data_IF_705395836190
#
_entry.id   IF_705395836190
#
_cell.length_a   1.000
_cell.length_b   1.000
_cell.length_c   1.000
_cell.angle_alpha   90.00
_cell.angle_beta   90.00
_cell.angle_gamma   90.00
#
_symmetry.space_group_name_H-M   'P 1'
#
loop_
_entity.id
_entity.type
_entity.pdbx_description
1 polymer ?
#
# COMPACT_ATOMS: atom_id res chain seq x y z
N UNK A 1 26.69 -27.73 -80.94
CA UNK A 1 25.92 -26.56 -81.36
C UNK A 1 24.65 -26.56 -82.23
N UNK A 2 23.38 -25.60 -81.57
CA UNK A 2 22.21 -25.63 -82.47
C UNK A 2 22.11 -24.60 -82.67
N UNK A 3 21.01 -24.36 -83.57
CA UNK A 3 20.67 -23.17 -83.99
C UNK A 3 19.15 -22.17 -83.03
N UNK A 4 19.31 -21.33 -82.82
CA UNK A 4 18.67 -20.79 -82.49
C UNK A 4 16.97 -20.61 -83.08
N UNK A 5 16.25 -21.10 -82.65
CA UNK A 5 14.95 -21.01 -83.61
C UNK A 5 14.42 -19.51 -83.37
N UNK A 6 14.39 -18.56 -82.54
CA UNK A 6 14.25 -17.33 -82.71
C UNK A 6 15.11 -16.36 -83.47
N UNK A 7 16.14 -16.63 -83.53
CA UNK A 7 17.02 -15.60 -84.42
C UNK A 7 18.20 -16.31 -85.61
N UNK A 8 18.18 -17.08 -85.17
CA UNK A 8 18.82 -18.03 -86.63
C UNK A 8 20.58 -18.31 -85.92
N UNK A 9 20.96 -17.81 -85.24
CA UNK A 9 22.18 -18.09 -84.83
C UNK A 9 22.71 -19.64 -84.26
N UNK A 10 24.03 -19.79 -85.28
CA UNK A 10 24.34 -21.23 -84.47
C UNK A 10 25.49 -21.02 -83.04
N UNK A 11 24.85 -21.46 -82.12
CA UNK A 11 25.86 -21.82 -80.80
C UNK A 11 25.76 -23.00 -80.30
N UNK A 12 26.54 -23.07 -79.39
CA UNK A 12 27.08 -24.32 -78.59
C UNK A 12 25.47 -24.76 -77.69
N UNK A 13 25.56 -25.40 -77.52
CA UNK A 13 24.11 -26.85 -76.69
C UNK A 13 24.51 -26.54 -75.11
N UNK A 14 25.16 -26.25 -74.79
CA UNK A 14 25.27 -26.51 -73.15
C UNK A 14 24.89 -24.72 -72.46
N UNK A 15 24.75 -23.75 -73.38
CA UNK A 15 23.97 -22.65 -72.76
C UNK A 15 22.63 -22.66 -72.88
N UNK A 16 21.82 -22.00 -71.64
CA UNK A 16 20.39 -22.43 -71.84
C UNK A 16 19.97 -21.41 -72.44
N UNK A 17 20.32 -20.18 -72.91
CA UNK A 17 19.71 -19.25 -73.42
C UNK A 17 20.56 -18.58 -75.25
N UNK A 18 20.33 -18.26 -75.68
CA UNK A 18 21.00 -18.03 -76.98
C UNK A 18 21.59 -16.94 -76.46
N UNK A 19 22.95 -16.75 -76.97
CA UNK A 19 23.85 -15.48 -76.84
C UNK A 19 23.69 -14.55 -77.18
N UNK A 20 23.12 -14.37 -78.52
CA UNK A 20 22.61 -13.43 -79.45
C UNK A 20 21.51 -13.06 -79.19
N UNK A 21 20.39 -13.46 -78.86
CA UNK A 21 19.17 -12.38 -78.50
C UNK A 21 18.13 -12.92 -77.52
N UNK A 22 18.61 -13.93 -76.76
CA UNK A 22 18.52 -14.64 -75.51
C UNK A 22 17.38 -15.02 -75.64
N UNK A 23 17.11 -15.31 -76.43
CA UNK A 23 15.49 -16.79 -76.46
C UNK A 23 16.18 -18.00 -75.94
N UNK A 24 15.02 -18.72 -75.40
CA UNK A 24 15.59 -20.11 -74.66
C UNK A 24 15.98 -21.11 -75.41
N UNK A 25 16.79 -21.90 -74.87
CA UNK A 25 17.01 -23.21 -75.14
C UNK A 25 15.85 -24.09 -74.81
N UNK A 26 14.87 -24.30 -75.24
CA UNK A 26 13.75 -25.24 -74.73
C UNK A 26 14.03 -26.53 -74.05
N UNK A 27 15.43 -27.41 -74.90
CA UNK A 27 15.47 -28.55 -74.65
C UNK A 27 16.40 -28.71 -73.76
N UNK A 28 17.76 -27.60 -73.50
CA UNK A 28 18.49 -27.82 -71.93
C UNK A 28 17.34 -27.05 -70.94
N UNK A 29 16.28 -26.09 -70.81
CA UNK A 29 15.68 -26.21 -69.93
C UNK A 29 14.56 -27.43 -69.54
N UNK A 30 14.50 -28.18 -70.87
CA UNK A 30 13.74 -29.15 -70.16
C UNK A 30 14.32 -30.60 -69.84
N UNK A 31 15.73 -30.57 -69.57
CA UNK A 31 16.99 -31.41 -69.36
C UNK A 31 17.43 -30.71 -67.48
N UNK A 32 17.38 -29.80 -67.34
CA UNK A 32 17.88 -28.75 -66.34
C UNK A 32 16.44 -29.18 -64.92
N UNK A 33 15.13 -29.03 -65.72
CA UNK A 33 14.22 -29.30 -65.24
C UNK A 33 13.86 -31.15 -64.56
N UNK A 34 14.14 -31.51 -65.36
CA UNK A 34 13.90 -32.99 -64.92
C UNK A 34 14.69 -33.66 -64.52
N UNK A 35 16.29 -33.24 -64.28
CA UNK A 35 17.31 -33.40 -63.52
C UNK A 35 16.86 -32.93 -61.94
N UNK A 36 16.19 -31.69 -61.67
CA UNK A 36 16.22 -31.40 -60.65
C UNK A 36 15.10 -31.82 -59.80
N UNK A 37 14.22 -32.63 -60.80
CA UNK A 37 12.66 -33.42 -60.19
C UNK A 37 13.31 -34.46 -59.85
N UNK A 38 14.43 -35.00 -60.77
CA UNK A 38 15.31 -36.33 -60.32
C UNK A 38 15.56 -36.79 -58.64
N UNK A 39 16.67 -35.29 -58.46
CA UNK A 39 17.22 -34.74 -57.49
C UNK A 39 16.43 -34.80 -56.38
N UNK A 40 15.00 -33.73 -56.19
CA UNK A 40 14.37 -33.96 -55.21
C UNK A 40 13.41 -35.07 -55.30
N UNK A 41 13.04 -36.54 -56.16
CA UNK A 41 12.53 -37.55 -55.80
C UNK A 41 13.31 -38.42 -54.88
N UNK A 42 15.24 -38.42 -54.71
CA UNK A 42 15.79 -38.89 -54.61
C UNK A 42 16.20 -38.35 -52.97
N UNK A 43 16.04 -36.79 -52.52
CA UNK A 43 15.79 -36.44 -51.12
C UNK A 43 14.76 -37.21 -50.52
N UNK A 44 13.31 -37.24 -51.41
CA UNK A 44 12.36 -37.50 -50.62
C UNK A 44 11.78 -38.55 -50.16
N UNK A 45 12.60 -39.68 -51.12
CA UNK A 45 13.29 -41.50 -50.41
C UNK A 45 13.60 -41.28 -49.35
N UNK A 46 15.11 -40.35 -49.61
CA UNK A 46 16.05 -40.03 -47.78
C UNK A 46 15.02 -39.74 -46.92
N UNK A 47 14.35 -39.06 -47.01
CA UNK A 47 13.60 -38.66 -45.70
C UNK A 47 12.32 -39.68 -45.88
N UNK A 48 11.50 -40.44 -46.81
CA UNK A 48 10.39 -41.62 -46.48
C UNK A 48 11.29 -42.49 -45.63
N UNK A 49 12.64 -42.83 -46.11
CA UNK A 49 13.66 -44.02 -45.35
C UNK A 49 14.14 -43.55 -44.18
N UNK A 50 13.94 -42.74 -43.69
CA UNK A 50 14.29 -42.03 -42.39
C UNK A 50 13.51 -43.11 -41.44
N UNK A 51 14.09 -43.82 -40.43
CA UNK A 51 13.02 -44.53 -39.82
C UNK A 51 12.14 -44.02 -38.44
N UNK A 52 10.78 -44.23 -38.70
CA UNK A 52 10.16 -44.12 -37.67
C UNK A 52 10.85 -43.83 -36.18
N UNK A 53 12.28 -44.62 -36.04
CA UNK A 53 12.86 -44.26 -35.11
C UNK A 53 12.93 -43.02 -34.27
N UNK A 54 12.95 -41.87 -34.62
CA UNK A 54 12.86 -40.25 -33.66
C UNK A 54 11.29 -40.02 -33.93
N UNK A 55 10.49 -40.91 -34.00
CA UNK A 55 8.94 -40.50 -33.76
C UNK A 55 8.64 -41.27 -32.47
N UNK A 56 9.46 -42.65 -32.28
CA UNK A 56 9.14 -43.81 -31.32
C UNK A 56 10.10 -44.07 -29.96
N UNK A 57 11.28 -43.42 -30.38
CA UNK A 57 12.40 -43.13 -29.06
C UNK A 57 11.97 -41.97 -27.98
N UNK A 58 11.12 -42.75 -26.90
CA UNK A 58 10.34 -41.97 -25.96
C UNK A 58 12.49 -41.58 -25.51
N UNK A 59 11.36 -39.78 -25.39
CA UNK A 59 12.40 -38.99 -24.50
C UNK A 59 13.40 -39.68 -23.61
N UNK A 60 14.89 -39.12 -23.68
CA UNK A 60 15.97 -39.90 -22.53
C UNK A 60 15.94 -39.83 -21.72
N UNK A 61 16.32 -41.06 -21.22
CA UNK A 61 16.05 -40.51 -19.59
C UNK A 61 16.17 -39.45 -18.52
N UNK A 62 17.39 -38.68 -19.12
CA UNK A 62 17.62 -36.96 -18.26
C UNK A 62 16.37 -36.16 -18.92
N UNK A 63 15.81 -36.40 -19.84
CA UNK A 63 14.96 -35.38 -20.48
C UNK A 63 13.45 -35.33 -19.51
N UNK A 64 13.20 -36.70 -19.20
CA UNK A 64 12.19 -37.45 -18.43
C UNK A 64 12.22 -36.71 -16.95
N UNK A 65 13.40 -37.15 -16.21
CA UNK A 65 13.81 -36.38 -15.26
C UNK A 65 14.08 -35.14 -14.75
N UNK A 66 14.43 -34.20 -16.05
CA UNK A 66 14.21 -32.79 -15.80
C UNK A 66 12.77 -32.16 -16.19
N UNK A 67 12.08 -32.81 -16.88
CA UNK A 67 11.01 -32.48 -17.06
C UNK A 67 9.64 -32.57 -15.44
N UNK A 68 10.04 -34.04 -14.98
CA UNK A 68 9.20 -34.22 -13.84
C UNK A 68 9.35 -33.10 -12.56
N UNK A 69 10.99 -32.59 -12.95
CA UNK A 69 11.62 -31.99 -11.73
C UNK A 69 11.14 -30.70 -12.08
N UNK A 70 10.82 -30.06 -13.15
CA UNK A 70 10.76 -28.88 -13.47
C UNK A 70 9.04 -28.98 -13.29
N UNK A 71 8.10 -29.84 -13.62
CA UNK A 71 6.56 -30.00 -12.95
C UNK A 71 6.34 -29.83 -11.30
N UNK A 72 7.24 -30.74 -10.80
CA UNK A 72 7.72 -31.11 -9.05
C UNK A 72 7.75 -29.25 -8.46
N UNK A 73 8.60 -28.72 -8.96
CA UNK A 73 8.83 -27.48 -8.63
C UNK A 73 7.59 -25.99 -9.14
N UNK A 74 7.35 -26.31 -10.15
CA UNK A 74 6.22 -25.58 -10.58
C UNK A 74 5.05 -25.54 -9.90
N UNK A 75 4.84 -27.04 -9.11
CA UNK A 75 3.25 -27.07 -8.52
C UNK A 75 3.70 -26.93 -6.69
N UNK A 76 4.92 -26.72 -6.60
CA UNK A 76 5.43 -26.09 -5.17
C UNK A 76 5.15 -24.83 -5.19
N UNK A 77 5.66 -24.17 -6.04
CA UNK A 77 5.76 -22.65 -6.54
C UNK A 77 4.33 -22.82 -6.45
N UNK A 78 3.04 -22.75 -7.33
CA UNK A 78 2.13 -22.91 -6.92
C UNK A 78 1.35 -23.11 -5.56
N UNK A 79 1.65 -24.11 -5.25
CA UNK A 79 0.80 -24.31 -3.23
C UNK A 79 1.89 -23.60 -2.77
N UNK A 80 3.09 -22.81 -2.57
CA UNK A 80 3.42 -22.07 -1.78
C UNK A 80 2.72 -20.91 -1.89
N UNK A 81 2.36 -20.11 -2.98
CA UNK A 81 1.41 -19.01 -3.50
C UNK A 81 0.02 -18.93 -3.40
N UNK A 82 -0.74 -19.90 -3.36
CA UNK A 82 -2.03 -20.29 -3.00
C UNK A 82 -2.47 -20.12 -1.46
N UNK A 83 -0.96 -20.71 -0.72
CA UNK A 83 -0.91 -20.81 0.57
C UNK A 83 -0.87 -19.04 1.34
N UNK A 84 0.20 -18.48 0.61
CA UNK A 84 0.33 -17.17 0.70
C UNK A 84 -1.25 -16.36 0.57
N UNK A 85 -1.40 -16.39 -0.81
CA UNK A 85 -2.77 -15.78 -0.77
C UNK A 85 -4.25 -16.02 0.13
N UNK A 86 -4.16 -17.33 0.36
CA UNK A 86 -5.07 -17.33 1.86
C UNK A 86 -4.95 -16.86 3.17
N UNK A 87 -3.24 -16.62 3.40
CA UNK A 87 -2.95 -16.23 4.45
C UNK A 87 -3.32 -14.74 4.52
N UNK A 88 -2.90 -14.01 3.40
CA UNK A 88 -2.79 -12.44 3.31
C UNK A 88 -4.49 -12.43 3.36
N UNK A 89 -5.45 -12.76 2.40
CA UNK A 89 -7.10 -12.53 2.65
C UNK A 89 -7.44 -12.61 4.13
N UNK A 90 -7.03 -13.73 4.68
CA UNK A 90 -7.55 -14.13 6.35
C UNK A 90 -6.61 -13.33 6.58
N UNK A 91 -5.53 -12.30 6.75
CA UNK A 91 -5.44 -11.26 7.74
C UNK A 91 -6.34 -10.01 7.25
N UNK A 92 -6.39 -9.88 5.80
CA UNK A 92 -7.56 -8.84 5.75
C UNK A 92 -8.65 -8.53 6.11
N UNK A 93 -9.53 -9.81 6.40
CA UNK A 93 -10.17 -9.85 6.90
C UNK A 93 -10.01 -10.24 8.78
N UNK A 94 -9.50 -10.56 8.72
CA UNK A 94 -9.23 -10.08 10.34
C UNK A 94 -8.82 -8.43 10.37
N UNK A 95 -8.60 -7.58 9.62
CA UNK A 95 -8.05 -6.64 9.70
C UNK A 95 -10.04 -5.89 9.70
N UNK A 96 -10.25 -6.31 8.81
CA UNK A 96 -11.44 -5.28 8.32
C UNK A 96 -12.64 -5.81 9.51
N UNK A 97 -12.61 -7.38 10.01
CA UNK A 97 -13.18 -7.43 10.82
C UNK A 97 -12.95 -6.66 12.61
N UNK A 98 -12.03 -6.15 13.08
CA UNK A 98 -11.69 -5.12 13.76
C UNK A 98 -11.77 -4.03 13.83
N UNK A 99 -11.59 -3.14 12.83
CA UNK A 99 -12.37 -1.91 11.66
C UNK A 99 -13.57 -1.79 12.05
N UNK A 100 -14.62 -3.23 11.44
CA UNK A 100 -15.74 -2.09 11.48
C UNK A 100 -16.66 -2.57 13.21
N UNK A 101 -15.58 -3.23 13.95
CA UNK A 101 -15.97 -3.85 15.40
C UNK A 101 -15.75 -2.04 16.31
N UNK A 102 -14.47 -1.48 16.00
CA UNK A 102 -13.86 -0.12 16.28
C UNK A 102 -15.22 1.12 15.57
N UNK A 103 -15.49 0.94 14.49
CA UNK A 103 -16.47 1.93 14.14
C UNK A 103 -17.53 1.89 14.34
N UNK A 104 -17.73 0.42 14.80
CA UNK A 104 -19.32 0.70 15.45
C UNK A 104 -19.08 0.97 16.85
N UNK A 105 -17.91 0.73 17.53
CA UNK A 105 -17.92 1.25 18.89
C UNK A 105 -17.78 2.98 18.82
N UNK A 106 -17.41 3.40 17.39
CA UNK A 106 -16.76 4.97 17.33
C UNK A 106 -18.63 5.65 17.27
N UNK A 107 -19.23 4.95 16.28
CA UNK A 107 -20.78 5.45 16.39
C UNK A 107 -21.58 5.17 17.92
N UNK A 108 -21.22 4.60 18.56
CA UNK A 108 -21.88 4.30 19.58
C UNK A 108 -21.29 5.14 20.98
N UNK A 109 -20.06 6.11 20.58
CA UNK A 109 -19.50 7.15 21.31
C UNK A 109 -18.50 6.32 22.29
N UNK A 110 -18.62 5.18 22.48
CA UNK A 110 -17.53 4.01 23.37
C UNK A 110 -16.25 4.30 22.97
N UNK A 111 -15.63 5.48 23.49
CA UNK A 111 -14.43 5.69 23.37
C UNK A 111 -13.02 4.94 24.51
N UNK A 112 -13.95 5.10 25.17
CA UNK A 112 -13.21 4.08 26.39
C UNK A 112 -12.74 2.64 26.15
N UNK A 113 -14.03 1.91 25.59
CA UNK A 113 -14.53 0.71 24.97
C UNK A 113 -13.03 0.97 23.83
N UNK A 114 -13.28 1.57 22.58
CA UNK A 114 -12.34 1.68 21.64
C UNK A 114 -10.81 1.50 22.18
N UNK A 115 -10.06 2.22 23.11
CA UNK A 115 -8.95 2.30 23.73
C UNK A 115 -8.83 0.81 24.20
N UNK A 116 -9.65 0.43 25.54
CA UNK A 116 -9.89 -1.15 25.82
C UNK A 116 -9.35 -2.48 24.84
N UNK A 117 -10.17 -1.79 23.69
CA UNK A 117 -10.15 -3.10 22.78
C UNK A 117 -8.93 -2.92 21.73
N UNK A 118 -8.56 -1.44 21.34
CA UNK A 118 -7.27 -1.38 20.13
C UNK A 118 -5.78 -2.43 21.20
N UNK A 119 -5.80 -2.06 22.57
CA UNK A 119 -5.00 -2.37 23.63
C UNK A 119 -5.09 -3.84 23.64
N UNK A 120 -6.00 -4.49 23.26
CA UNK A 120 -5.59 -6.19 23.66
C UNK A 120 -5.57 -6.52 22.30
N UNK A 121 -5.94 -6.28 20.95
CA UNK A 121 -5.46 -6.24 19.65
C UNK A 121 -4.37 -5.85 19.01
N UNK A 122 -3.34 -5.61 20.04
CA UNK A 122 -2.44 -4.47 20.14
C UNK A 122 -2.25 -4.03 18.46
N UNK A 123 -3.37 -3.74 17.98
CA UNK A 123 -3.68 -2.76 16.58
C UNK A 123 -2.94 -1.46 16.38
N UNK A 124 -1.84 -1.23 16.85
CA UNK A 124 -1.20 0.06 16.91
C UNK A 124 -0.58 0.78 16.12
N UNK A 125 -0.48 0.23 14.79
CA UNK A 125 0.75 0.73 13.37
C UNK A 125 0.64 0.80 12.55
N UNK A 126 -1.02 0.21 12.06
CA UNK A 126 -1.36 0.44 10.42
C UNK A 126 -1.84 2.11 10.63
N UNK A 127 -1.95 2.99 8.98
CA UNK A 127 -2.45 3.65 8.62
C UNK A 127 -4.08 3.44 8.85
N UNK A 128 -5.04 2.46 8.36
CA UNK A 128 -6.46 1.70 8.73
C UNK A 128 -6.93 2.18 9.96
N UNK A 129 -5.80 2.53 11.69
CA UNK A 129 -5.93 2.64 12.67
C UNK A 129 -5.87 3.79 13.18
N UNK A 130 -5.39 4.74 12.09
CA UNK A 130 -5.36 6.39 12.56
C UNK A 130 -6.11 6.84 13.43
N UNK A 131 -7.42 6.98 12.82
CA UNK A 131 -9.20 7.67 13.76
C UNK A 131 -8.92 7.15 15.11
N UNK A 132 -8.83 5.78 15.26
CA UNK A 132 -9.10 5.41 16.76
C UNK A 132 -7.58 6.02 17.41
N UNK A 133 -6.66 5.85 17.09
CA UNK A 133 -5.14 6.48 17.88
C UNK A 133 -5.22 7.48 18.26
N UNK A 134 -6.09 8.61 17.54
CA UNK A 134 -6.10 9.87 17.78
C UNK A 134 -7.46 9.83 19.00
N UNK A 135 -8.21 9.05 18.90
CA UNK A 135 -9.46 8.53 19.97
C UNK A 135 -8.22 8.00 21.42
N UNK A 136 -7.64 7.42 20.98
CA UNK A 136 -6.89 6.82 22.40
C UNK A 136 -6.04 7.95 22.87
N UNK A 137 -5.54 8.93 21.94
CA UNK A 137 -4.59 10.30 22.60
C UNK A 137 -5.96 10.92 22.99
N UNK A 138 -7.03 11.25 22.88
CA UNK A 138 -7.93 12.39 23.71
C UNK A 138 -8.25 12.05 24.72
N UNK A 139 -8.01 10.12 24.52
CA UNK A 139 -9.01 9.61 26.31
C UNK A 139 -7.96 9.30 26.67
N UNK A 140 -6.38 9.66 26.88
CA UNK A 140 -5.53 9.80 27.76
C UNK A 140 -5.53 10.64 28.34
N UNK A 141 -5.28 11.51 27.41
CA UNK A 141 -5.00 13.19 28.24
C UNK A 141 -6.44 13.90 28.81
N UNK A 142 -7.28 13.06 28.86
CA UNK A 142 -8.48 13.39 29.52
C UNK A 142 -9.14 13.11 30.39
N UNK A 143 -9.20 11.62 30.42
CA UNK A 143 -9.65 10.69 31.50
C UNK A 143 -8.19 9.76 32.19
N UNK A 144 -7.42 9.20 31.60
CA UNK A 144 -6.33 8.40 32.54
C UNK A 144 -5.74 9.04 32.91
N UNK A 145 -5.13 10.27 32.58
CA UNK A 145 -4.20 11.14 33.22
C UNK A 145 -4.55 12.45 33.87
N UNK A 146 -6.24 12.53 33.70
CA UNK A 146 -6.31 13.84 34.80
C UNK A 146 -6.58 13.60 35.86
N UNK A 147 -5.69 14.25 36.65
CA UNK A 147 -6.03 13.99 38.27
C UNK A 147 -6.11 16.13 38.38
N UNK A 148 -7.05 16.23 38.81
CA UNK A 148 -7.46 17.46 39.28
C UNK A 148 -6.60 17.71 40.65
N UNK A 149 -5.91 18.82 40.78
CA UNK A 149 -5.14 19.03 42.63
C UNK A 149 -6.91 19.48 43.04
N UNK A 150 -6.45 18.93 44.29
CA UNK A 150 -7.94 19.28 45.36
C UNK A 150 -6.71 19.14 47.01
N UNK A 151 -7.41 19.55 47.69
CA UNK A 151 -6.66 19.59 49.38
C UNK A 151 -5.47 19.97 49.28
N UNK A 152 -5.07 19.38 50.57
CA UNK A 152 -3.16 20.10 50.67
C UNK A 152 -2.26 20.36 49.45
N UNK A 153 -2.87 19.13 48.58
CA UNK A 153 -1.34 19.84 47.36
C UNK A 153 -2.37 21.10 46.08
N UNK A 154 -3.42 21.52 46.48
CA UNK A 154 -3.98 23.16 45.85
C UNK A 154 -3.56 23.70 46.50
N UNK A 155 -3.92 23.76 47.87
CA UNK A 155 -3.69 24.57 48.67
C UNK A 155 -2.14 25.12 49.06
N UNK A 156 -0.82 24.00 48.79
CA UNK A 156 0.29 24.15 48.39
C UNK A 156 0.29 24.66 46.94
N UNK A 157 -0.38 24.31 46.10
CA UNK A 157 -0.06 25.43 44.79
C UNK A 157 0.10 26.77 44.68
N UNK A 158 -1.28 27.33 45.83
CA UNK A 158 -2.07 28.78 45.76
C UNK A 158 -0.77 28.98 46.42
N UNK A 159 -0.57 28.76 47.75
CA UNK A 159 0.81 29.05 48.47
C UNK A 159 1.61 29.60 48.50
N UNK A 160 2.11 28.71 47.30
CA UNK A 160 3.55 28.50 46.71
C UNK A 160 3.75 29.35 45.38
N UNK A 161 2.49 29.71 45.35
CA UNK A 161 1.94 30.49 43.48
C UNK A 161 2.84 29.85 42.61
N UNK A 162 2.55 28.64 42.54
CA UNK A 162 3.31 27.69 41.30
C UNK A 162 1.72 27.14 40.59
N UNK A 163 1.39 28.24 39.50
CA UNK A 163 0.57 27.78 38.43
C UNK A 163 0.93 26.57 37.60
N UNK A 164 2.28 26.06 37.18
CA UNK A 164 2.69 25.68 36.72
C UNK A 164 2.48 23.58 37.54
N UNK A 165 2.15 23.41 38.80
CA UNK A 165 1.54 22.70 39.48
C UNK A 165 -0.44 22.20 39.16
N UNK A 166 -1.08 23.00 38.16
CA UNK A 166 -2.13 22.57 37.56
C UNK A 166 -2.08 21.56 36.37
N UNK A 167 -1.48 20.25 36.95
CA UNK A 167 -0.77 19.65 36.13
C UNK A 167 -2.10 19.14 34.62
N UNK A 168 -3.45 18.85 35.37
CA UNK A 168 -4.88 18.63 34.80
C UNK A 168 -4.73 19.81 33.71
N UNK A 169 -4.73 20.94 33.97
CA UNK A 169 -4.87 21.93 32.94
C UNK A 169 -3.94 22.10 31.66
N UNK A 170 -2.20 21.40 32.01
CA UNK A 170 -1.59 20.81 30.86
C UNK A 170 -2.43 20.00 29.95
N UNK A 171 -2.81 18.60 30.79
CA UNK A 171 -3.22 17.71 29.38
C UNK A 171 -4.02 17.92 28.90
N UNK A 172 -5.62 19.11 29.63
CA UNK A 172 -6.46 19.21 28.74
C UNK A 172 -6.04 20.51 27.41
N UNK A 173 -5.08 20.93 27.80
CA UNK A 173 -4.27 21.91 26.10
C UNK A 173 -3.81 20.93 25.52
N UNK A 174 -3.23 19.59 26.12
CA UNK A 174 -3.04 19.11 24.89
C UNK A 174 -3.79 17.90 24.09
N UNK A 175 -4.66 18.00 24.59
CA UNK A 175 -6.08 17.34 24.57
C UNK A 175 -6.76 18.46 23.43
N UNK A 176 -6.65 19.63 23.34
CA UNK A 176 -7.57 20.49 22.39
C UNK A 176 -6.50 21.08 21.33
N UNK A 177 -5.15 21.03 21.89
CA UNK A 177 -4.09 20.91 20.75
C UNK A 177 -4.36 20.18 19.39
N UNK A 178 -4.49 19.06 20.19
CA UNK A 178 -4.97 17.43 19.33
C UNK A 178 -6.56 17.82 18.32
N UNK A 179 -7.08 18.37 19.24
CA UNK A 179 -8.33 18.84 18.54
C UNK A 179 -8.28 19.62 17.35
N UNK A 180 -7.75 20.66 17.56
CA UNK A 180 -6.87 21.70 16.88
C UNK A 180 -6.58 21.20 15.50
N UNK A 181 -5.10 20.49 15.65
CA UNK A 181 -4.40 19.85 14.55
C UNK A 181 -5.71 18.98 13.67
N UNK A 182 -6.73 18.35 14.41
CA UNK A 182 -7.91 17.08 13.60
C UNK A 182 -7.79 18.15 12.59
N UNK A 183 -9.06 19.55 13.30
CA UNK A 183 -9.70 20.32 12.11
C UNK A 183 -8.98 20.99 11.60
N UNK A 184 -7.72 21.97 11.59
CA UNK A 184 -7.05 22.32 10.61
C UNK A 184 -6.07 21.30 9.61
N UNK A 185 -6.25 19.70 9.54
CA UNK A 185 -6.00 18.69 8.81
C UNK A 185 -7.31 18.45 7.76
N UNK A 186 -8.42 19.36 8.09
CA UNK A 186 -10.03 19.33 7.67
C UNK A 186 -10.36 17.55 8.31
N UNK A 187 -10.01 17.06 9.52
CA UNK A 187 -10.76 16.01 9.65
C UNK A 187 -10.18 14.83 9.03
N UNK A 188 -8.57 14.53 8.58
CA UNK A 188 -8.66 13.83 7.37
C UNK A 188 -8.48 12.24 7.57
N UNK A 189 -8.93 11.89 8.77
CA UNK A 189 -9.30 10.29 9.36
C UNK A 189 -10.72 10.14 9.50
N UNK A 190 -11.68 10.75 9.48
CA UNK A 190 -13.08 11.12 9.62
C UNK A 190 -13.43 10.96 11.20
N UNK A 191 -12.61 11.61 12.05
CA UNK A 191 -12.64 11.86 13.40
C UNK A 191 -13.17 12.64 13.56
N UNK A 192 -14.16 13.62 13.35
CA UNK A 192 -15.17 14.90 13.94
C UNK A 192 -16.17 14.77 14.93
N UNK A 193 -16.41 13.47 14.92
CA UNK A 193 -17.38 13.17 16.53
C UNK A 193 -16.65 13.11 17.37
N UNK A 194 -15.15 12.12 17.27
CA UNK A 194 -14.92 12.41 18.82
C UNK A 194 -13.67 13.49 19.02
N UNK A 195 -13.33 14.52 17.83
CA UNK A 195 -13.08 15.65 18.21
C UNK A 195 -13.99 16.42 18.96
N UNK A 196 -15.52 16.62 18.05
CA UNK A 196 -16.75 17.32 18.59
C UNK A 196 -16.66 17.06 20.58
N UNK A 197 -16.67 15.90 20.50
CA UNK A 197 -16.40 15.38 22.33
C UNK A 197 -15.48 15.75 22.71
N UNK A 198 -14.49 15.93 22.79
CA UNK A 198 -13.55 15.83 23.57
C UNK A 198 -13.06 17.45 23.38
N UNK A 199 -13.44 18.29 22.60
CA UNK A 199 -13.37 19.85 22.51
C UNK A 199 -14.56 20.27 23.87
N UNK A 200 -15.54 19.87 23.12
CA UNK A 200 -16.66 19.88 24.75
C UNK A 200 -16.60 19.36 26.14
N UNK A 201 -15.88 18.46 26.17
CA UNK A 201 -15.52 17.73 27.16
C UNK A 201 -14.43 18.65 27.76
N UNK A 202 -13.28 19.25 26.94
CA UNK A 202 -12.60 19.84 27.80
C UNK A 202 -12.68 21.08 28.18
N UNK A 203 -13.45 21.73 27.41
CA UNK A 203 -14.17 23.06 27.72
C UNK A 203 -14.55 23.24 28.52
N UNK A 204 -15.82 22.20 28.91
CA UNK A 204 -16.84 22.26 30.43
C UNK A 204 -15.51 22.01 31.77
N UNK A 205 -14.65 21.52 31.53
CA UNK A 205 -14.05 20.61 32.47
C UNK A 205 -12.91 21.69 32.98
N UNK A 206 -12.48 23.11 32.09
CA UNK A 206 -11.99 23.97 32.55
C UNK A 206 -13.21 24.78 32.96
N UNK A 207 -14.07 25.16 32.92
CA UNK A 207 -15.33 25.95 32.87
C UNK A 207 -15.74 25.23 34.50
N UNK A 208 -16.16 24.10 34.40
CA UNK A 208 -16.51 23.80 35.78
C UNK A 208 -15.58 23.68 37.44
N UNK A 209 -13.99 23.64 36.94
CA UNK A 209 -12.96 23.11 37.89
C UNK A 209 -11.86 24.56 37.98
N UNK A 210 -12.33 25.57 36.60
CA UNK A 210 -11.39 27.23 37.05
C UNK A 210 -12.17 28.75 36.52
N UNK A 211 -13.41 27.95 36.23
CA UNK A 211 -14.39 28.67 36.14
C UNK A 211 -13.68 29.84 34.67
N UNK A 212 -12.62 29.04 33.96
CA UNK A 212 -12.43 29.77 32.55
C UNK A 212 -13.57 29.77 31.71
N UNK A 213 -14.07 30.89 30.93
CA UNK A 213 -14.80 31.40 29.78
C UNK A 213 -14.58 30.66 28.64
N UNK A 214 -15.34 30.45 27.80
CA UNK A 214 -15.01 30.13 26.88
C UNK A 214 -14.36 31.05 25.66
N UNK A 215 -14.25 32.10 25.68
CA UNK A 215 -13.49 33.72 25.75
C UNK A 215 -12.40 33.45 25.89
N UNK A 216 -11.89 33.28 27.15
CA UNK A 216 -10.62 32.84 27.54
C UNK A 216 -9.92 31.68 26.73
N UNK A 217 -10.85 30.79 26.89
CA UNK A 217 -9.66 29.59 26.40
C UNK A 217 -9.38 29.57 24.57
N UNK A 218 -10.49 30.31 24.11
CA UNK A 218 -10.39 30.68 22.42
C UNK A 218 -9.11 30.98 22.59
N UNK A 219 -8.87 32.75 23.29
CA UNK A 219 -7.72 33.40 23.26
C UNK A 219 -6.40 33.17 23.23
N UNK A 220 -6.38 31.84 24.23
CA UNK A 220 -5.14 31.10 24.07
C UNK A 220 -5.01 30.23 23.72
N UNK A 221 -5.78 29.60 22.67
CA UNK A 221 -5.87 28.16 21.64
C UNK A 221 -5.83 29.28 20.21
N UNK A 222 -6.15 30.59 20.21
CA UNK A 222 -6.13 30.99 18.90
C UNK A 222 -4.68 31.54 18.93
N UNK A 223 -3.28 31.37 19.91
CA UNK A 223 -2.23 31.22 19.87
C UNK A 223 -1.37 29.92 19.51
N UNK A 224 -2.03 29.31 18.98
CA UNK A 224 -1.60 28.10 18.65
C UNK A 224 -0.61 28.31 17.02
N UNK A 225 0.32 27.81 17.05
CA UNK A 225 1.40 27.70 15.81
C UNK A 225 2.30 26.44 15.80
N UNK A 226 1.73 25.58 14.65
CA UNK A 226 2.54 24.24 14.70
C UNK A 226 3.77 24.14 14.52
N UNK A 227 4.25 25.79 13.43
CA UNK A 227 5.47 25.50 13.51
C UNK A 227 6.50 26.21 14.41
N UNK A 228 6.31 26.55 15.61
CA UNK A 228 6.98 26.63 16.52
C UNK A 228 7.09 25.83 17.75
N UNK A 229 7.90 24.95 18.00
CA UNK A 229 8.32 24.16 18.71
C UNK A 229 8.34 24.28 20.13
N UNK A 230 8.18 25.74 20.61
CA UNK A 230 7.94 26.62 22.00
C UNK A 230 6.44 26.69 22.19
N UNK A 231 5.85 26.83 20.81
CA UNK A 231 4.38 27.21 21.13
C UNK A 231 3.50 26.30 22.51
N UNK A 232 3.50 25.18 22.24
CA UNK A 232 3.14 24.05 22.65
C UNK A 232 3.16 24.35 24.55
N UNK A 233 3.99 24.41 25.22
CA UNK A 233 4.30 24.60 26.07
C UNK A 233 4.45 26.33 26.76
N UNK A 234 3.85 27.06 26.22
CA UNK A 234 3.72 28.91 26.02
C UNK A 234 2.30 28.60 26.31
N UNK A 235 1.19 27.78 25.31
CA UNK A 235 0.10 28.11 25.53
C UNK A 235 -0.56 27.09 27.16
N UNK A 236 0.19 25.91 27.47
CA UNK A 236 -0.01 25.31 28.67
C UNK A 236 -0.14 26.12 29.55
N UNK A 237 1.27 26.99 30.10
CA UNK A 237 1.53 27.42 30.79
C UNK A 237 0.59 29.10 31.26
N UNK A 238 0.63 29.25 29.62
CA UNK A 238 -0.82 30.67 29.67
C UNK A 238 -2.24 29.85 30.05
N UNK A 239 -2.84 29.21 30.41
CA UNK A 239 -3.99 28.33 30.42
C UNK A 239 -3.74 28.10 32.31
N UNK A 240 -2.73 27.75 32.54
CA UNK A 240 -2.51 27.46 33.70
C UNK A 240 -2.23 28.80 34.69
N UNK A 241 -1.69 29.51 33.86
CA UNK A 241 -1.72 31.23 34.97
C UNK A 241 -2.92 31.58 34.86
N UNK A 242 -3.48 31.61 33.70
CA UNK A 242 -5.24 32.06 33.84
C UNK A 242 -6.02 31.21 35.07
N UNK A 243 -6.19 29.89 34.79
CA UNK A 243 -6.59 29.09 35.91
C UNK A 243 -6.09 29.10 36.96
N UNK A 244 -5.24 29.46 36.92
CA UNK A 244 -4.77 29.88 38.80
C UNK A 244 -5.16 31.30 39.06
N UNK A 245 -5.33 32.62 38.84
CA UNK A 245 -6.05 33.49 38.52
C UNK A 245 -7.15 33.23 39.37
N UNK A 246 -8.03 32.69 38.33
CA UNK A 246 -9.49 32.42 38.78
C UNK A 246 -9.73 31.21 40.27
N UNK A 247 -8.69 30.80 40.61
CA UNK A 247 -8.65 29.95 41.62
C UNK A 247 -8.20 31.43 43.03
N UNK A 248 -7.52 32.09 42.51
CA UNK A 248 -7.14 32.76 43.85
C UNK A 248 -7.67 34.44 44.06
N UNK A 249 -8.88 34.53 43.59
CA UNK A 249 -9.67 35.67 43.49
C UNK A 249 -11.02 35.73 44.48
#
# INVERSE_FOLDING_TARGET
>A
MIVCNNCGASYEDDEPRCPYCGGDNFEKSVQVHEDTINDLKREKQQWEEKPQRVARAGMSMVAKVLITVIVAGLLISAGIYVVMRIHTVASDNREQAVLEKLEKMYQQQDYSGICTYMKKHNTLYGEAFRKYRLVETLENDTKDYLITPEGEYLERIIREKKPTGLSDVSYIIDALIVCQKSEAADYKYEEQEAVAYYREYCSAYLNEHYELTEEEIKEVMDGYDPSDKDNQSNLERMMQERAFSHLTE
#
